data_IF_486706012294
#
_entry.id   IF_486706012294
#
_cell.length_a   1.000
_cell.length_b   1.000
_cell.length_c   1.000
_cell.angle_alpha   90.00
_cell.angle_beta   90.00
_cell.angle_gamma   90.00
#
_symmetry.space_group_name_H-M   'P 1'
#
loop_
_entity.id
_entity.type
_entity.pdbx_description
1 polymer ?
#
# COMPACT_ATOMS: atom_id res chain seq x y z
N UNK A 1 -45.82 -36.73 3.71
CA UNK A 1 -44.62 -35.81 4.41
C UNK A 1 -43.32 -36.18 3.79
N UNK A 2 -43.70 -35.02 3.06
CA UNK A 2 -42.12 -34.68 2.33
C UNK A 2 -41.28 -33.78 2.85
N UNK A 3 -40.44 -33.90 3.50
CA UNK A 3 -39.45 -32.82 3.70
C UNK A 3 -38.72 -31.80 2.42
N UNK A 4 -38.71 -31.08 2.78
CA UNK A 4 -38.27 -30.39 1.59
C UNK A 4 -36.72 -29.79 2.11
N UNK A 5 -35.96 -30.50 1.68
CA UNK A 5 -34.67 -29.80 2.49
C UNK A 5 -34.08 -28.53 1.66
N UNK A 6 -33.92 -27.32 2.37
CA UNK A 6 -33.33 -26.35 1.80
C UNK A 6 -32.03 -26.19 1.18
N UNK A 7 -31.37 -26.34 0.03
CA UNK A 7 -29.80 -26.04 -0.30
C UNK A 7 -29.52 -25.35 -0.19
N UNK A 8 -29.06 -24.36 0.43
CA UNK A 8 -28.22 -22.87 0.82
C UNK A 8 -27.25 -23.30 0.00
N UNK A 9 -27.10 -22.55 -1.92
CA UNK A 9 -26.39 -22.69 -2.74
C UNK A 9 -25.48 -20.99 -2.13
N UNK A 10 -24.56 -21.47 -0.79
CA UNK A 10 -23.32 -20.51 -1.01
C UNK A 10 -22.48 -20.06 -2.09
N UNK A 11 -23.34 -19.38 -3.17
CA UNK A 11 -22.51 -19.08 -4.20
C UNK A 11 -21.03 -18.56 -3.72
N UNK A 12 -19.97 -19.33 -3.90
CA UNK A 12 -18.82 -19.04 -4.15
C UNK A 12 -18.63 -17.81 -5.13
N UNK A 13 -18.52 -16.37 -4.77
CA UNK A 13 -17.86 -15.84 -5.63
C UNK A 13 -16.74 -15.64 -5.26
N UNK A 14 -15.92 -15.62 -6.46
CA UNK A 14 -14.35 -15.81 -6.48
C UNK A 14 -14.15 -14.62 -6.08
N UNK A 15 -14.06 -13.96 -4.61
CA UNK A 15 -13.24 -12.69 -4.55
C UNK A 15 -11.62 -12.95 -4.08
N UNK A 16 -11.55 -12.00 -5.44
CA UNK A 16 -10.01 -12.23 -5.27
C UNK A 16 -9.42 -11.66 -3.89
N UNK A 17 -8.20 -11.82 -3.93
CA UNK A 17 -7.45 -11.22 -2.46
C UNK A 17 -7.49 -9.79 -2.35
N UNK A 18 -8.10 -9.43 -1.02
CA UNK A 18 -8.51 -7.69 -1.27
C UNK A 18 -7.62 -6.70 -1.87
N UNK A 19 -6.12 -7.03 -1.21
CA UNK A 19 -5.40 -6.33 -1.75
C UNK A 19 -5.30 -6.04 -3.49
N UNK A 20 -5.40 -7.01 -3.85
CA UNK A 20 -5.51 -7.12 -5.32
C UNK A 20 -6.70 -6.71 -5.96
N UNK A 21 -7.88 -6.54 -5.06
CA UNK A 21 -9.25 -6.29 -5.66
C UNK A 21 -9.20 -4.30 -5.24
N UNK A 22 -8.21 -4.35 -4.83
CA UNK A 22 -8.56 -2.71 -4.12
C UNK A 22 -7.11 -1.78 -5.35
N UNK A 23 -6.24 -2.70 -5.24
CA UNK A 23 -5.23 -2.33 -6.57
C UNK A 23 -5.85 -2.26 -7.49
N UNK A 24 -6.46 -3.21 -8.45
CA UNK A 24 -7.29 -3.42 -9.31
C UNK A 24 -8.50 -2.24 -9.33
N UNK A 25 -8.75 -1.87 -8.77
CA UNK A 25 -9.80 -1.06 -8.31
C UNK A 25 -9.22 0.63 -8.82
N UNK A 26 -8.22 0.52 -7.75
CA UNK A 26 -7.50 1.88 -7.99
C UNK A 26 -7.07 1.82 -9.94
N UNK A 27 -6.32 1.27 -10.19
CA UNK A 27 -5.76 1.41 -12.03
C UNK A 27 -7.15 1.54 -12.90
N UNK A 28 -8.42 0.79 -12.53
CA UNK A 28 -9.38 0.72 -13.33
C UNK A 28 -10.15 2.27 -12.95
N UNK A 29 -9.68 2.94 -12.35
CA UNK A 29 -10.19 4.19 -12.03
C UNK A 29 -11.63 4.11 -11.99
N UNK A 30 -11.65 2.72 -10.99
CA UNK A 30 -13.09 2.94 -10.19
C UNK A 30 -13.51 3.62 -8.49
N UNK A 31 -13.62 4.83 -8.84
CA UNK A 31 -13.26 5.33 -7.24
C UNK A 31 -14.33 4.73 -6.26
N UNK A 32 -15.79 4.27 -6.78
CA UNK A 32 -16.80 4.09 -5.49
C UNK A 32 -16.16 2.03 -5.02
N UNK A 33 -16.21 1.73 -6.39
CA UNK A 33 -15.85 0.15 -6.12
C UNK A 33 -14.25 0.30 -4.75
N UNK A 34 -13.08 0.86 -4.85
CA UNK A 34 -12.36 1.48 -3.79
C UNK A 34 -12.44 2.10 -3.18
N UNK A 35 -13.83 2.81 -2.87
CA UNK A 35 -14.10 3.08 -1.39
C UNK A 35 -15.03 2.44 -1.16
N UNK A 36 -15.79 1.34 -1.51
CA UNK A 36 -16.60 0.65 -0.95
C UNK A 36 -16.01 -0.62 -0.03
N UNK A 37 -15.50 -0.95 -1.03
CA UNK A 37 -14.04 -1.85 -0.35
C UNK A 37 -13.34 -1.61 1.01
N UNK A 38 -12.83 -0.40 0.45
CA UNK A 38 -11.93 -0.03 1.71
C UNK A 38 -12.66 0.55 3.12
N UNK A 39 -14.01 0.77 2.95
CA UNK A 39 -14.83 0.89 4.08
C UNK A 39 -15.52 -0.38 4.82
N UNK A 40 -15.10 -1.20 4.53
CA UNK A 40 -15.45 -2.71 4.63
C UNK A 40 -14.29 -3.11 5.40
N UNK A 41 -12.68 -3.11 4.82
CA UNK A 41 -12.12 -3.47 5.19
C UNK A 41 -11.26 -2.41 6.61
N UNK A 42 -11.51 -1.50 6.72
CA UNK A 42 -11.91 -0.40 7.72
C UNK A 42 -12.48 -0.57 8.98
N UNK A 43 -13.75 -0.83 8.77
CA UNK A 43 -14.51 -1.71 9.69
C UNK A 43 -14.06 -3.03 10.49
N UNK A 44 -13.96 -3.69 9.69
CA UNK A 44 -13.06 -5.39 9.77
C UNK A 44 -11.50 -5.08 10.38
N UNK A 45 -10.99 -3.84 10.07
CA UNK A 45 -9.93 -3.99 10.83
C UNK A 45 -10.30 -3.42 12.12
N UNK A 46 -10.98 -2.16 12.51
CA UNK A 46 -11.56 -2.12 13.56
C UNK A 46 -12.21 -2.96 15.12
N UNK A 47 -13.14 -3.70 13.98
CA UNK A 47 -13.48 -4.84 15.04
C UNK A 47 -12.68 -6.15 15.22
N UNK A 48 -11.58 -6.72 14.29
CA UNK A 48 -11.12 -8.03 14.29
C UNK A 48 -9.66 -7.70 15.11
N UNK A 49 -8.95 -6.33 14.37
CA UNK A 49 -7.77 -5.85 14.70
C UNK A 49 -6.50 -7.00 14.20
N UNK A 50 -7.07 -7.74 13.36
CA UNK A 50 -6.44 -9.08 12.39
C UNK A 50 -5.34 -7.69 11.50
N UNK A 51 -4.21 -8.23 11.72
CA UNK A 51 -2.66 -7.50 11.19
C UNK A 51 -3.39 -7.51 9.71
N UNK A 52 -2.86 -8.12 9.10
CA UNK A 52 -3.60 -8.16 7.39
C UNK A 52 -5.24 -7.60 7.14
N UNK A 53 -6.23 -7.79 8.04
CA UNK A 53 -7.15 -6.90 7.62
C UNK A 53 -6.90 -5.30 7.89
N UNK A 54 -6.35 -4.75 8.59
CA UNK A 54 -5.38 -3.58 8.99
C UNK A 54 -4.70 -3.16 7.68
N UNK A 55 -3.73 -4.12 7.32
CA UNK A 55 -3.15 -3.64 6.25
C UNK A 55 -3.70 -2.97 4.95
N UNK A 56 -4.65 -4.15 4.71
CA UNK A 56 -5.73 -3.93 3.49
C UNK A 56 -6.49 -2.84 3.45
N UNK A 57 -6.52 -2.35 4.59
CA UNK A 57 -7.49 -1.48 5.22
C UNK A 57 -6.44 -0.15 4.79
N UNK A 58 -5.04 -0.03 5.39
CA UNK A 58 -4.13 1.02 5.49
C UNK A 58 -3.69 1.08 3.70
N UNK A 59 -4.11 0.02 3.18
CA UNK A 59 -3.39 0.39 1.48
C UNK A 59 -4.70 1.17 0.94
N UNK A 60 -5.63 0.59 1.03
CA UNK A 60 -7.07 0.97 0.65
C UNK A 60 -6.83 2.46 1.09
N UNK A 61 -6.59 3.02 2.02
CA UNK A 61 -6.85 4.38 3.00
C UNK A 61 -5.25 5.34 1.66
N UNK A 62 -4.07 4.65 1.58
CA UNK A 62 -3.69 4.87 0.85
C UNK A 62 -4.00 5.49 -0.73
N UNK A 63 -4.51 4.60 -1.29
CA UNK A 63 -5.12 4.11 -2.98
C UNK A 63 -6.04 5.81 -2.88
N UNK A 64 -7.06 5.89 -2.20
CA UNK A 64 -7.88 6.42 -1.75
C UNK A 64 -7.49 8.15 -1.44
N UNK A 65 -6.29 8.35 -0.86
CA UNK A 65 -5.46 9.43 -0.81
C UNK A 65 -5.20 9.98 -1.98
N UNK A 66 -4.08 9.04 -3.01
CA UNK A 66 -3.81 9.39 -4.05
C UNK A 66 -4.93 9.65 -5.52
N UNK A 67 -6.11 9.19 -5.08
CA UNK A 67 -7.16 9.78 -6.18
C UNK A 67 -7.79 10.82 -5.75
N UNK A 68 -7.58 11.53 -4.52
CA UNK A 68 -8.62 12.40 -3.85
C UNK A 68 -6.88 13.54 -4.08
N UNK A 69 -5.78 13.23 -4.19
CA UNK A 69 -4.79 14.32 -3.66
C UNK A 69 -5.01 15.51 -4.56
N UNK A 70 -5.27 15.72 -6.10
CA UNK A 70 -5.40 17.00 -6.42
C UNK A 70 -7.27 17.29 -6.07
N UNK A 71 -8.34 16.84 -6.29
CA UNK A 71 -9.46 16.50 -5.98
C UNK A 71 -10.25 17.34 -5.03
N UNK A 72 -9.63 16.36 -4.02
CA UNK A 72 -10.06 17.03 -2.62
C UNK A 72 -9.02 16.99 -1.98
N UNK A 73 -8.15 17.77 -1.31
CA UNK A 73 -7.47 17.73 -0.13
C UNK A 73 -7.79 17.51 1.11
N UNK A 74 -8.74 17.60 1.70
CA UNK A 74 -9.17 17.42 2.72
C UNK A 74 -9.70 15.84 2.95
N UNK A 75 -10.01 15.19 1.86
CA UNK A 75 -10.01 14.07 2.05
C UNK A 75 -8.86 13.03 2.26
N UNK A 76 -7.79 13.58 0.89
CA UNK A 76 -6.85 12.92 0.89
C UNK A 76 -6.17 13.12 2.39
N UNK A 77 -6.06 13.97 2.92
CA UNK A 77 -5.68 14.39 4.33
C UNK A 77 -6.44 13.32 5.55
N UNK A 78 -7.76 12.74 5.32
CA UNK A 78 -7.99 12.53 6.30
C UNK A 78 -7.80 10.85 5.85
N UNK A 79 -7.77 10.48 4.50
CA UNK A 79 -7.52 9.06 4.40
C UNK A 79 -5.74 8.65 4.77
N UNK A 80 -4.86 9.91 4.45
CA UNK A 80 -3.55 9.39 4.84
C UNK A 80 -3.75 9.38 6.88
N UNK A 81 -4.14 9.76 7.27
CA UNK A 81 -4.40 9.87 8.71
C UNK A 81 -5.00 8.37 8.85
N UNK A 82 -6.42 7.82 8.14
CA UNK A 82 -6.30 6.41 8.13
C UNK A 82 -5.49 5.74 8.38
N UNK A 83 -4.49 5.91 6.94
CA UNK A 83 -3.54 4.85 6.39
C UNK A 83 -2.78 4.90 7.36
N UNK A 84 -2.30 6.19 7.73
CA UNK A 84 -1.33 5.92 9.50
C UNK A 84 -1.69 5.11 11.12
N UNK A 85 -2.88 4.80 11.09
CA UNK A 85 -3.68 4.21 11.72
C UNK A 85 -3.56 2.88 11.80
N UNK A 86 -4.29 2.37 10.42
CA UNK A 86 -4.53 0.92 10.23
C UNK A 86 -3.03 0.16 9.83
N UNK A 87 -1.65 1.23 9.39
CA UNK A 87 -0.85 0.45 9.21
C UNK A 87 0.24 0.50 10.44
N UNK A 88 -0.37 1.11 11.59
CA UNK A 88 0.62 0.73 13.20
C UNK A 88 -0.12 -0.43 13.48
N UNK A 89 -1.61 -0.36 13.42
CA UNK A 89 -2.15 -1.84 13.62
C UNK A 89 -1.81 -2.69 12.68
N UNK A 90 -1.21 -2.95 11.53
CA UNK A 90 -1.03 -3.55 10.88
C UNK A 90 0.70 -4.46 11.21
N UNK A 91 1.32 -3.14 11.67
CA UNK A 91 2.81 -3.40 12.29
C UNK A 91 3.15 -4.26 13.62
N UNK A 92 1.80 -4.36 14.17
CA UNK A 92 1.74 -5.19 15.35
C UNK A 92 2.17 -6.58 15.29
N UNK A 93 2.31 -7.35 14.43
CA UNK A 93 2.39 -8.32 13.73
C UNK A 93 3.80 -8.63 13.36
N UNK A 94 4.68 -9.58 13.71
CA UNK A 94 6.29 -9.60 13.21
C UNK A 94 6.45 -10.13 11.35
N UNK A 95 5.19 -10.59 11.26
CA UNK A 95 4.85 -11.04 9.68
C UNK A 95 4.79 -9.81 8.60
N UNK A 96 3.87 -9.01 9.11
CA UNK A 96 3.53 -7.63 8.47
C UNK A 96 3.83 -6.60 8.49
N UNK A 97 5.14 -6.84 9.67
CA UNK A 97 5.83 -4.97 10.31
C UNK A 97 6.60 -4.21 9.36
N UNK A 98 6.88 -5.04 8.06
CA UNK A 98 8.20 -4.38 7.02
C UNK A 98 6.95 -3.82 6.30
N UNK A 99 6.61 -4.74 5.75
CA UNK A 99 5.32 -4.19 4.66
C UNK A 99 4.46 -2.89 5.13
N UNK A 100 4.14 -2.78 6.46
CA UNK A 100 3.30 -2.17 7.25
C UNK A 100 3.89 -0.79 7.41
N UNK A 101 5.75 -0.67 7.67
CA UNK A 101 6.33 0.09 8.19
C UNK A 101 6.88 0.98 6.72
N UNK A 102 6.69 0.03 5.93
CA UNK A 102 7.00 0.73 4.17
C UNK A 102 6.10 1.63 3.72
N UNK A 103 4.33 0.94 3.88
CA UNK A 103 3.31 1.38 3.51
C UNK A 103 3.39 2.91 4.51
N UNK A 104 3.48 3.26 5.84
CA UNK A 104 3.18 3.87 6.43
C UNK A 104 4.28 5.17 6.18
N UNK A 105 5.49 4.74 5.94
CA UNK A 105 6.64 5.66 5.22
C UNK A 105 5.96 6.51 4.06
N UNK A 106 5.32 5.69 3.48
CA UNK A 106 4.49 6.05 1.84
C UNK A 106 3.52 7.47 2.22
N UNK A 107 2.87 6.48 2.85
CA UNK A 107 1.95 7.81 3.91
C UNK A 107 1.91 9.02 4.21
N UNK A 108 3.66 8.83 5.15
CA UNK A 108 3.79 10.54 5.20
C UNK A 108 4.91 11.18 4.24
N UNK A 109 4.86 10.24 3.32
CA UNK A 109 5.76 10.99 2.07
C UNK A 109 4.69 12.05 1.56
N UNK A 110 3.38 10.97 1.53
CA UNK A 110 2.23 11.58 0.13
C UNK A 110 1.94 12.86 1.62
N UNK A 111 1.97 12.55 2.92
CA UNK A 111 1.12 13.54 3.42
C UNK A 111 1.86 14.97 3.49
N UNK A 112 3.37 14.85 3.49
CA UNK A 112 4.09 15.99 2.94
C UNK A 112 4.24 16.53 1.94
N UNK A 113 3.79 15.80 0.69
CA UNK A 113 3.85 16.23 -0.40
C UNK A 113 2.47 17.28 -0.69
N UNK A 114 1.56 16.56 0.32
CA UNK A 114 -0.06 17.36 0.50
C UNK A 114 0.25 18.84 1.32
N UNK A 115 0.83 18.90 1.64
CA UNK A 115 1.18 20.13 2.87
C UNK A 115 3.00 20.00 3.53
N UNK A 116 3.46 20.45 2.46
CA UNK A 116 5.05 20.88 2.97
C UNK A 116 5.69 21.21 4.66
N UNK A 117 5.23 21.65 5.02
CA UNK A 117 5.08 22.22 6.62
C UNK A 117 4.91 21.16 7.38
N UNK A 118 4.71 19.54 7.05
CA UNK A 118 4.71 18.43 7.74
C UNK A 118 6.01 18.28 7.40
N UNK A 119 6.82 18.33 6.77
CA UNK A 119 8.20 17.84 6.14
C UNK A 119 9.31 18.15 7.10
N UNK A 120 9.20 18.84 8.31
CA UNK A 120 10.31 18.35 9.22
C UNK A 120 9.98 17.30 10.55
N UNK A 121 8.32 17.03 10.76
CA UNK A 121 8.08 16.27 11.81
C UNK A 121 7.88 14.69 10.92
N UNK A 122 7.82 14.80 9.83
CA UNK A 122 7.09 13.70 9.27
C UNK A 122 8.57 12.66 8.55
N UNK A 123 9.06 13.91 7.88
CA UNK A 123 10.59 13.35 6.77
C UNK A 123 11.62 12.69 7.57
N UNK A 124 12.22 12.63 8.61
CA UNK A 124 13.09 11.90 9.49
C UNK A 124 12.28 10.29 9.71
N UNK A 125 11.01 10.22 9.93
CA UNK A 125 10.18 9.67 10.31
C UNK A 125 10.00 8.68 9.60
N UNK A 126 8.97 8.77 8.31
CA UNK A 126 8.89 8.51 7.07
C UNK A 126 10.65 7.48 6.57
N UNK A 127 11.35 8.15 6.96
CA UNK A 127 13.19 7.43 6.46
C UNK A 127 13.53 6.73 7.15
N UNK A 128 13.15 6.41 8.43
CA UNK A 128 13.54 5.35 9.71
C UNK A 128 12.52 4.31 9.09
N UNK A 129 11.37 4.53 9.20
CA UNK A 129 10.46 3.49 8.70
C UNK A 129 10.72 2.22 7.91
N UNK A 130 11.10 2.95 6.78
CA UNK A 130 11.81 2.68 5.48
C UNK A 130 12.69 1.95 5.26
N UNK A 131 13.97 2.49 6.33
CA UNK A 131 15.21 1.58 6.30
C UNK A 131 14.87 0.58 6.96
N UNK A 132 14.10 1.13 8.14
CA UNK A 132 14.14 -0.27 9.15
C UNK A 132 13.13 -1.35 8.37
N UNK A 133 12.38 -1.23 7.70
CA UNK A 133 11.34 -2.53 6.39
C UNK A 133 12.51 -3.20 5.92
N UNK A 134 13.35 -2.26 5.23
CA UNK A 134 14.56 -2.66 4.07
C UNK A 134 15.53 -3.28 5.41
N UNK A 135 15.65 -3.72 6.16
CA UNK A 135 16.55 -4.25 7.04
C UNK A 135 15.99 -5.56 7.56
N UNK A 136 14.66 -5.43 8.06
CA UNK A 136 13.48 -6.38 8.49
C UNK A 136 13.24 -7.44 7.50
N UNK A 137 13.01 -6.77 6.18
CA UNK A 137 12.48 -7.70 5.16
C UNK A 137 13.66 -7.21 3.54
N UNK A 138 14.36 -7.87 3.66
CA UNK A 138 15.19 -7.85 2.57
C UNK A 138 15.36 -8.01 1.16
N UNK A 139 14.47 -8.88 1.71
CA UNK A 139 14.08 -9.61 0.21
C UNK A 139 12.09 -9.61 -0.41
N UNK A 140 11.67 -8.60 0.61
CA UNK A 140 9.91 -8.13 -0.03
C UNK A 140 10.18 -7.25 -0.97
N UNK A 141 9.10 -7.73 -2.02
CA UNK A 141 9.32 -6.65 -3.23
C UNK A 141 8.40 -5.47 -2.83
N UNK A 142 7.95 -5.43 -2.47
CA UNK A 142 6.40 -4.21 -1.56
C UNK A 142 7.80 -3.25 -0.68
N UNK A 143 8.61 -3.52 -0.31
CA UNK A 143 9.61 -2.61 0.59
C UNK A 143 10.36 -2.33 -0.46
N UNK A 144 10.86 -2.84 -1.35
CA UNK A 144 11.48 -2.11 -2.40
C UNK A 144 10.81 -1.38 -3.42
N UNK A 145 9.28 -1.65 -3.57
CA UNK A 145 8.79 -0.87 -4.31
C UNK A 145 8.22 0.90 -3.63
N UNK A 146 8.28 0.49 -2.09
CA UNK A 146 7.97 1.80 -1.64
C UNK A 146 9.33 2.71 -1.97
N UNK A 147 10.83 1.87 -1.17
CA UNK A 147 11.83 2.33 -1.49
C UNK A 147 11.90 3.36 -3.02
N UNK A 148 11.63 2.51 -3.89
CA UNK A 148 11.90 3.13 -5.64
C UNK A 148 10.54 4.54 -5.43
N UNK A 149 9.81 3.87 -4.75
CA UNK A 149 8.88 5.44 -4.65
C UNK A 149 8.92 6.45 -4.15
N UNK A 150 9.86 6.67 -3.15
CA UNK A 150 10.38 7.35 -2.07
C UNK A 150 11.11 8.34 -3.13
N UNK A 151 12.29 7.43 -3.41
CA UNK A 151 13.54 7.94 -4.31
C UNK A 151 13.01 8.58 -5.41
N UNK A 152 12.20 8.50 -6.20
CA UNK A 152 11.19 8.83 -7.44
C UNK A 152 10.86 9.95 -7.34
N UNK A 153 9.76 10.51 -6.19
CA UNK A 153 8.91 10.95 -5.42
C UNK A 153 9.27 12.21 -4.70
N UNK A 154 10.74 12.19 -4.39
CA UNK A 154 11.27 13.14 -3.39
C UNK A 154 12.42 13.85 -4.08
N UNK A 155 12.42 15.08 -4.21
CA UNK A 155 13.15 16.18 -4.77
C UNK A 155 14.75 15.67 -4.62
N UNK A 156 16.06 16.06 -5.53
CA UNK A 156 17.03 15.87 -5.37
C UNK A 156 17.61 15.79 -4.07
N UNK A 157 17.46 18.20 -3.61
CA UNK A 157 17.98 18.42 -2.76
C UNK A 157 17.44 18.07 -1.22
N UNK A 158 16.33 17.37 -1.46
CA UNK A 158 16.01 16.03 -0.19
C UNK A 158 16.06 14.68 0.03
N UNK A 159 17.42 14.19 -1.32
CA UNK A 159 17.52 13.09 -1.05
C UNK A 159 17.23 11.97 -2.05
N UNK A 160 16.14 12.70 -3.07
CA UNK A 160 15.53 11.94 -4.01
C UNK A 160 16.53 11.20 -5.11
N UNK A 161 16.55 10.18 -5.79
CA UNK A 161 17.56 9.95 -6.78
C UNK A 161 16.61 8.43 -7.40
N UNK A 162 16.66 9.48 -9.08
CA UNK A 162 16.12 8.58 -10.09
C UNK A 162 16.68 7.32 -10.24
N UNK A 163 18.07 7.06 -10.21
CA UNK A 163 18.68 5.78 -10.82
C UNK A 163 18.84 5.00 -9.40
N UNK A 164 19.05 5.19 -8.19
CA UNK A 164 18.47 4.45 -7.34
C UNK A 164 17.09 3.75 -7.04
N UNK A 165 15.97 4.95 -7.47
CA UNK A 165 14.94 4.64 -7.45
C UNK A 165 14.87 3.63 -8.44
N UNK A 166 15.22 3.57 -9.73
CA UNK A 166 15.04 2.49 -11.31
C UNK A 166 15.83 1.06 -10.62
N UNK A 167 16.83 1.17 -9.59
CA UNK A 167 17.59 0.08 -9.58
C UNK A 167 16.74 -0.62 -7.91
N UNK A 168 16.18 0.01 -7.43
CA UNK A 168 14.88 -0.72 -6.23
C UNK A 168 13.56 -1.03 -6.80
N UNK A 169 13.01 -0.86 -8.11
CA UNK A 169 11.77 -0.84 -8.51
C UNK A 169 12.30 -1.92 -9.40
N UNK A 170 13.57 -2.21 -10.22
CA UNK A 170 13.57 -3.24 -11.07
C UNK A 170 14.32 -4.60 -9.76
N UNK A 171 14.76 -4.37 -9.00
CA UNK A 171 14.83 -5.32 -7.87
C UNK A 171 13.97 -5.41 -7.18
N UNK A 172 12.78 -5.19 -6.99
CA UNK A 172 11.51 -5.18 -6.38
C UNK A 172 10.34 -6.76 -7.88
N UNK A 173 10.92 -6.08 -9.21
CA UNK A 173 9.99 -7.04 -10.30
C UNK A 173 10.66 -7.78 -10.23
N UNK A 174 12.07 -8.37 -10.39
CA UNK A 174 13.10 -9.26 -9.97
C UNK A 174 12.47 -10.32 -8.95
N UNK A 175 11.86 -9.55 -7.72
CA UNK A 175 11.92 -10.85 -6.31
C UNK A 175 10.50 -10.97 -6.61
N UNK A 176 9.26 -10.43 -7.37
CA UNK A 176 8.13 -10.84 -7.52
C UNK A 176 7.99 -11.71 -9.13
N UNK A 177 8.93 -11.79 -9.70
CA UNK A 177 9.87 -13.07 -10.32
C UNK A 177 10.11 -14.52 -10.17
N UNK A 178 11.26 -14.34 -8.95
CA UNK A 178 11.78 -15.25 -8.14
C UNK A 178 10.83 -15.74 -6.86
N UNK A 179 9.85 -15.31 -6.31
CA UNK A 179 8.96 -15.91 -5.17
C UNK A 179 8.03 -16.62 -5.40
N UNK A 180 8.25 -17.48 -4.98
CA UNK A 180 6.81 -18.62 -4.94
C UNK A 180 5.96 -18.15 -3.89
N UNK A 181 7.21 -17.51 -2.71
CA UNK A 181 6.31 -17.73 -1.60
C UNK A 181 6.25 -15.76 -1.52
N UNK A 182 4.90 -14.88 -1.51
CA UNK A 182 5.27 -13.77 -0.41
C UNK A 182 5.01 -14.46 1.06
N UNK A 183 5.99 -14.29 1.80
CA UNK A 183 6.21 -14.87 3.10
C UNK A 183 4.95 -13.87 3.69
N UNK A 184 4.82 -12.56 3.66
CA UNK A 184 3.26 -11.79 4.37
C UNK A 184 2.35 -12.46 3.74
N UNK A 185 2.00 -13.16 2.30
CA UNK A 185 0.80 -13.67 2.09
C UNK A 185 -0.29 -12.37 1.58
N UNK A 186 0.34 -11.54 1.09
CA UNK A 186 0.05 -10.36 -0.02
C UNK A 186 -0.18 -10.73 -1.23
N UNK A 187 -0.98 -10.34 -2.70
CA UNK A 187 -0.66 -11.09 -3.71
C UNK A 187 -0.67 -9.67 -4.46
N UNK A 188 -0.67 -8.16 -4.22
CA UNK A 188 -0.46 -7.17 -5.17
C UNK A 188 1.08 -6.69 -5.09
N UNK A 189 1.22 -5.83 -6.23
CA UNK A 189 2.59 -5.00 -6.32
C UNK A 189 3.24 -5.26 -7.69
N UNK A 190 3.10 -6.76 -8.45
CA UNK A 190 3.69 -6.70 -9.40
C UNK A 190 3.62 -5.83 -10.61
N UNK A 191 2.91 -5.22 -10.88
CA UNK A 191 1.81 -4.38 -11.84
C UNK A 191 2.30 -3.16 -11.90
N UNK A 192 2.03 -2.72 -10.33
CA UNK A 192 2.25 -1.31 -9.57
C UNK A 192 3.89 -0.59 -10.06
N UNK A 193 4.49 -2.13 -9.63
CA UNK A 193 6.17 -1.85 -9.92
C UNK A 193 6.38 -1.82 -11.50
N UNK A 194 6.09 -2.41 -12.17
CA UNK A 194 6.16 -2.84 -14.21
C UNK A 194 5.67 -1.20 -14.11
N UNK A 195 4.51 -0.33 -13.42
CA UNK A 195 4.46 1.12 -14.05
C UNK A 195 5.00 1.74 -13.64
N UNK A 196 5.94 1.55 -12.77
CA UNK A 196 6.42 2.80 -12.10
C UNK A 196 7.62 2.98 -12.85
N UNK A 197 8.42 1.44 -13.30
CA UNK A 197 9.92 1.64 -13.94
C UNK A 197 9.59 2.08 -15.41
N UNK A 198 8.17 1.94 -15.63
CA UNK A 198 7.80 3.17 -16.84
C UNK A 198 7.83 4.59 -16.61
N UNK A 199 7.18 4.72 -15.54
CA UNK A 199 7.18 6.24 -14.84
C UNK A 199 8.72 6.51 -14.74
N UNK A 200 9.87 6.19 -13.91
CA UNK A 200 11.22 6.62 -14.08
C UNK A 200 11.66 6.68 -15.33
N UNK A 201 11.48 5.67 -16.35
CA UNK A 201 12.57 6.07 -17.30
C UNK A 201 11.98 6.87 -18.45
N UNK A 202 10.65 7.51 -18.36
CA UNK A 202 10.08 8.56 -19.19
C UNK A 202 10.46 9.53 -18.66
N UNK A 203 11.38 9.96 -17.44
CA UNK A 203 11.28 11.43 -16.97
C UNK A 203 12.55 11.37 -17.04
N UNK A 204 13.62 10.67 -17.78
CA UNK A 204 14.97 10.11 -18.11
C UNK A 204 15.11 11.34 -19.47
#
# INVERSE_FOLDING_TARGET
>A
MFSASLLLAFSWASTGAPDVTLTAAFRETKPEALSSQHATLARDCESSKLAATCYHAALGSYLLALTNLQADKDAAANQLAQCGRFSALAGTQDTLKAEADALLSACYGLSIALNASKGMALGPASTTLLADAERLAPTSPRVHYFAAMRLFRTPKIWGGDPVKALAHAERALKLFEDSEANASGLAWGKPEVAHLIEQIKAEK
#
